data_IF_981386368019
#
_entry.id   IF_981386368019
#
_cell.length_a   1.000
_cell.length_b   1.000
_cell.length_c   1.000
_cell.angle_alpha   90.00
_cell.angle_beta   90.00
_cell.angle_gamma   90.00
#
_symmetry.space_group_name_H-M   'P 1'
#
loop_
_entity.id
_entity.type
_entity.pdbx_description
1 polymer ?
#
# COMPACT_ATOMS: atom_id res chain seq x y z
N UNK A 1 10.05 7.87 21.94
CA UNK A 1 9.27 6.88 21.11
C UNK A 1 8.94 7.74 19.81
N UNK A 2 8.89 7.11 18.75
CA UNK A 2 8.45 7.34 17.25
C UNK A 2 6.83 7.67 17.26
N UNK A 3 6.56 8.72 16.73
CA UNK A 3 5.09 8.90 16.38
C UNK A 3 4.77 8.76 15.16
N UNK A 4 3.76 8.22 14.99
CA UNK A 4 3.57 7.97 13.28
C UNK A 4 2.76 9.18 13.13
N UNK A 5 2.82 10.22 12.17
CA UNK A 5 1.93 11.54 11.84
C UNK A 5 1.00 11.27 11.67
N UNK A 6 0.14 12.67 11.72
CA UNK A 6 -1.05 12.38 11.53
C UNK A 6 -1.19 13.40 10.32
N UNK A 7 -2.00 13.34 9.50
CA UNK A 7 -2.76 14.14 8.30
C UNK A 7 -4.41 14.68 8.39
N UNK A 8 -4.60 15.18 8.79
CA UNK A 8 -5.94 15.76 9.03
C UNK A 8 -6.40 16.69 7.46
N UNK A 9 -7.35 15.69 6.86
CA UNK A 9 -7.58 15.88 5.30
C UNK A 9 -8.87 16.93 5.36
N UNK A 10 -9.48 17.51 6.87
CA UNK A 10 -10.33 18.98 6.77
C UNK A 10 -9.75 19.93 6.75
N UNK A 11 -8.37 20.15 7.31
CA UNK A 11 -7.38 21.51 7.83
C UNK A 11 -6.73 21.85 6.79
N UNK A 12 -6.45 23.01 6.64
CA UNK A 12 -6.19 23.98 5.65
C UNK A 12 -4.68 24.07 5.24
N UNK A 13 -4.08 23.42 6.34
CA UNK A 13 -2.82 23.06 6.70
C UNK A 13 -2.13 21.25 5.95
N UNK A 14 -3.16 20.50 5.70
CA UNK A 14 -2.77 19.46 4.95
C UNK A 14 -2.28 19.24 4.72
N UNK A 15 -0.94 19.56 3.07
CA UNK A 15 -0.60 19.70 2.57
C UNK A 15 0.89 19.60 3.46
N UNK A 16 1.41 20.76 4.24
CA UNK A 16 2.43 20.90 5.16
C UNK A 16 2.61 20.03 6.34
N UNK A 17 1.21 19.03 6.64
CA UNK A 17 1.07 17.89 7.59
C UNK A 17 1.95 16.73 6.76
N UNK A 18 1.44 16.09 5.62
CA UNK A 18 1.23 15.89 4.51
C UNK A 18 3.15 15.43 4.28
N UNK A 19 3.68 16.86 3.78
CA UNK A 19 4.96 16.87 3.46
C UNK A 19 5.84 16.46 4.30
N UNK A 20 5.71 16.99 6.27
CA UNK A 20 6.52 16.62 6.77
C UNK A 20 6.42 15.24 7.32
N UNK A 21 5.46 14.45 7.28
CA UNK A 21 5.11 13.17 7.04
C UNK A 21 6.14 12.33 6.01
N UNK A 22 5.93 12.45 5.35
CA UNK A 22 6.90 12.22 4.05
C UNK A 22 8.11 12.45 3.70
N UNK A 23 9.06 13.57 4.35
CA UNK A 23 10.41 13.73 4.62
C UNK A 23 10.79 12.98 5.29
N UNK A 24 10.15 12.38 6.76
CA UNK A 24 10.43 12.04 7.75
C UNK A 24 10.69 10.39 8.02
N UNK A 25 9.60 10.18 7.23
CA UNK A 25 9.12 8.39 7.61
C UNK A 25 8.26 8.04 6.52
N UNK A 26 8.12 9.10 5.70
CA UNK A 26 7.33 8.26 4.81
C UNK A 26 5.98 7.68 4.40
N UNK A 27 5.39 7.58 5.95
CA UNK A 27 4.07 7.33 6.80
C UNK A 27 3.21 7.93 7.35
N UNK A 28 1.78 7.92 7.23
CA UNK A 28 0.91 8.84 8.17
C UNK A 28 -0.03 8.29 8.52
N UNK A 29 -0.73 8.34 9.32
CA UNK A 29 -2.09 8.46 9.64
C UNK A 29 -2.88 9.24 9.11
N UNK A 30 -3.98 8.89 7.67
CA UNK A 30 -4.84 10.33 7.30
C UNK A 30 -6.53 10.30 8.17
N UNK A 31 -7.16 11.01 8.71
CA UNK A 31 -8.19 11.54 9.91
C UNK A 31 -9.48 12.58 8.89
N UNK A 32 -10.28 12.31 8.73
CA UNK A 32 -11.45 13.16 8.19
C UNK A 32 -11.36 12.96 6.84
N UNK A 33 -10.89 11.43 6.36
CA UNK A 33 -10.86 11.84 4.89
C UNK A 33 -12.28 11.03 4.24
N UNK A 34 -13.59 11.24 5.26
CA UNK A 34 -14.91 11.23 4.41
C UNK A 34 -15.31 10.01 4.06
N UNK A 35 -14.23 8.86 4.06
CA UNK A 35 -15.00 7.60 4.26
C UNK A 35 -15.05 6.66 5.12
N UNK A 36 -16.00 7.05 5.52
CA UNK A 36 -17.05 6.57 7.34
C UNK A 36 -17.75 5.33 6.66
N UNK A 37 -19.06 5.80 6.14
CA UNK A 37 -20.09 5.11 5.22
C UNK A 37 -19.78 3.73 4.44
N UNK A 38 -18.54 4.22 3.67
CA UNK A 38 -17.99 3.09 2.37
C UNK A 38 -16.55 1.74 2.73
N UNK A 39 -16.43 2.30 4.21
CA UNK A 39 -15.51 1.57 4.57
C UNK A 39 -15.55 -0.04 5.12
N UNK A 40 -15.55 -1.34 4.69
CA UNK A 40 -15.65 -2.60 5.69
C UNK A 40 -14.90 -2.01 6.89
N UNK A 41 -16.28 -2.74 8.02
CA UNK A 41 -15.63 -2.69 9.18
C UNK A 41 -14.54 -3.63 9.19
N UNK A 42 -13.77 -3.73 9.38
CA UNK A 42 -11.95 -4.56 9.54
C UNK A 42 -11.97 -4.45 11.43
N UNK A 43 -12.87 -3.95 11.41
CA UNK A 43 -12.94 -4.44 13.59
C UNK A 43 -13.96 -5.39 13.80
N UNK A 44 -14.73 -5.97 13.21
CA UNK A 44 -15.96 -7.08 13.25
C UNK A 44 -15.33 -8.11 12.90
N UNK A 45 -15.21 -9.20 13.33
CA UNK A 45 -14.80 -10.93 13.51
C UNK A 45 -16.02 -11.56 13.33
N UNK A 46 -16.27 -12.07 12.17
CA UNK A 46 -17.10 -13.30 11.85
C UNK A 46 -17.43 -13.63 10.70
N UNK A 47 -18.50 -14.64 9.79
CA UNK A 47 -18.51 -15.27 8.91
C UNK A 47 -19.62 -14.24 8.32
N UNK A 48 -19.82 -12.89 8.34
CA UNK A 48 -20.83 -11.97 7.24
C UNK A 48 -20.01 -10.97 7.05
N UNK A 49 -18.89 -11.17 7.18
CA UNK A 49 -18.26 -9.74 6.83
C UNK A 49 -16.97 -9.87 6.23
N UNK A 50 -16.51 -8.72 5.72
CA UNK A 50 -15.61 -8.36 4.70
C UNK A 50 -14.02 -8.15 5.48
N UNK A 51 -12.97 -8.43 5.52
CA UNK A 51 -12.82 -9.90 4.27
C UNK A 51 -13.04 -11.14 4.84
N UNK A 52 -13.17 -11.39 6.24
CA UNK A 52 -13.46 -12.72 7.31
C UNK A 52 -14.16 -13.61 6.18
N UNK A 53 -15.48 -13.24 5.15
CA UNK A 53 -16.31 -14.22 4.92
C UNK A 53 -15.65 -15.05 3.47
N UNK A 54 -14.57 -14.55 2.82
CA UNK A 54 -13.96 -15.16 1.66
C UNK A 54 -12.83 -15.68 2.47
N UNK A 55 -11.95 -16.14 3.91
CA UNK A 55 -11.11 -16.10 3.77
C UNK A 55 -11.16 -17.72 4.91
N UNK A 56 -12.89 -17.65 5.36
CA UNK A 56 -12.96 -18.90 6.34
C UNK A 56 -13.45 -19.94 5.42
N UNK A 57 -13.75 -19.71 4.17
CA UNK A 57 -14.11 -21.36 3.22
C UNK A 57 -12.58 -21.79 2.92
N UNK A 58 -13.86 -22.95 2.90
CA UNK A 58 -12.45 -23.93 2.49
C UNK A 58 -11.99 -24.20 1.27
N UNK A 59 -10.39 -24.55 1.31
CA UNK A 59 -9.13 -24.09 0.27
C UNK A 59 -10.06 -24.53 -0.82
N UNK A 60 -10.69 -25.48 -1.04
CA UNK A 60 -11.42 -25.95 -2.59
C UNK A 60 -11.46 -24.82 -3.19
N UNK A 61 -12.88 -24.28 -2.42
CA UNK A 61 -13.53 -23.13 -2.81
C UNK A 61 -13.00 -21.72 -3.19
N UNK A 62 -11.83 -21.36 -2.49
CA UNK A 62 -10.87 -20.27 -2.42
C UNK A 62 -10.12 -20.88 -3.33
N UNK A 63 -9.25 -21.44 -4.03
CA UNK A 63 -8.65 -22.28 -5.05
C UNK A 63 -9.80 -21.83 -6.53
N UNK A 64 -11.03 -21.58 -6.45
CA UNK A 64 -11.80 -21.67 -8.10
C UNK A 64 -11.13 -20.70 -8.46
N UNK A 65 -10.64 -19.69 -7.62
CA UNK A 65 -10.17 -18.38 -8.09
C UNK A 65 -8.83 -17.51 -7.57
N UNK A 66 -7.91 -19.00 -8.11
CA UNK A 66 -6.65 -18.48 -8.38
C UNK A 66 -5.93 -16.96 -9.30
N UNK A 67 -4.82 -16.82 -8.86
CA UNK A 67 -4.50 -15.37 -9.43
C UNK A 67 -4.05 -15.87 -10.82
N UNK A 68 -4.31 -15.21 -12.05
CA UNK A 68 -4.36 -15.30 -12.47
C UNK A 68 -2.69 -14.53 -13.36
N UNK A 69 -2.26 -14.68 -14.41
CA UNK A 69 -1.01 -14.23 -15.12
C UNK A 69 -0.74 -12.52 -14.69
N UNK A 70 -1.56 -12.24 -14.91
CA UNK A 70 -1.88 -10.57 -14.35
C UNK A 70 -1.66 -10.32 -12.75
N UNK A 71 -1.54 -11.46 -11.57
CA UNK A 71 -1.93 -11.35 -10.15
C UNK A 71 -2.99 -10.85 -10.07
N UNK A 72 -4.14 -11.47 -10.39
CA UNK A 72 -5.60 -10.81 -10.37
C UNK A 72 -6.03 -12.57 -9.95
N UNK A 73 -6.41 -12.86 -8.74
CA UNK A 73 -7.02 -13.65 -8.22
C UNK A 73 -6.65 -14.02 -6.91
N UNK A 74 -6.58 -15.46 -6.01
CA UNK A 74 -6.51 -16.05 -4.82
C UNK A 74 -5.33 -15.91 -4.61
N UNK A 75 -4.32 -15.72 -4.49
CA UNK A 75 -2.61 -16.12 -3.66
C UNK A 75 -2.88 -16.98 -2.22
N UNK A 76 -2.27 -18.26 -2.74
CA UNK A 76 -1.99 -18.95 -1.54
C UNK A 76 -0.89 -18.84 -0.47
N UNK A 77 -1.39 -18.38 1.10
CA UNK A 77 -0.15 -18.80 1.36
C UNK A 77 0.85 -19.49 1.25
N UNK A 78 2.04 -18.48 2.06
CA UNK A 78 3.40 -18.95 1.56
C UNK A 78 4.20 -18.59 0.30
N UNK A 79 2.48 -18.18 -1.16
CA UNK A 79 3.14 -18.17 -2.18
C UNK A 79 3.92 -16.92 -2.63
N UNK A 80 3.61 -16.19 -1.96
CA UNK A 80 4.54 -14.79 -2.15
C UNK A 80 5.68 -15.00 -0.87
N UNK A 81 6.75 -14.23 -1.40
CA UNK A 81 8.24 -14.21 -0.67
C UNK A 81 8.85 -12.66 -1.06
N UNK A 82 8.70 -11.72 0.01
CA UNK A 82 8.29 -10.33 -0.22
C UNK A 82 10.62 -10.04 -0.13
N UNK A 83 10.79 -10.27 0.94
CA UNK A 83 12.23 -10.53 1.64
C UNK A 83 12.89 -11.61 1.53
N UNK A 84 13.45 -12.12 0.33
CA UNK A 84 14.10 -13.50 0.19
C UNK A 84 15.45 -13.50 0.66
N UNK A 85 16.06 -12.57 1.06
CA UNK A 85 17.35 -12.50 2.02
C UNK A 85 17.04 -13.14 3.23
N UNK A 86 16.08 -12.85 4.00
CA UNK A 86 15.60 -13.14 5.03
C UNK A 86 14.54 -14.02 5.50
N UNK A 87 13.38 -14.07 4.45
CA UNK A 87 12.92 -15.17 4.37
C UNK A 87 13.15 -16.93 4.73
N UNK A 88 12.70 -18.00 5.02
CA UNK A 88 12.90 -19.25 4.69
C UNK A 88 11.53 -19.70 3.99
N UNK A 89 10.92 -19.20 4.46
CA UNK A 89 9.13 -19.53 4.03
C UNK A 89 8.66 -18.58 3.25
N UNK A 90 7.83 -18.93 2.78
CA UNK A 90 6.73 -17.28 1.83
C UNK A 90 6.17 -16.97 2.98
N UNK A 91 5.32 -15.70 2.73
CA UNK A 91 4.56 -14.69 3.78
C UNK A 91 3.46 -15.38 4.19
N UNK A 92 3.41 -15.71 5.29
CA UNK A 92 2.05 -16.00 6.04
C UNK A 92 0.63 -15.28 5.75
N UNK A 93 0.39 -14.57 4.39
CA UNK A 93 -0.63 -13.85 4.32
C UNK A 93 -1.28 -14.70 3.04
N UNK A 94 -2.39 -14.79 3.20
CA UNK A 94 -3.11 -15.11 2.14
C UNK A 94 -3.86 -13.77 1.12
N UNK A 95 -4.20 -14.19 -0.31
CA UNK A 95 -4.92 -12.67 -0.82
C UNK A 95 -5.75 -13.06 -1.90
N UNK A 96 -7.20 -12.15 -1.92
CA UNK A 96 -7.95 -12.63 -2.79
C UNK A 96 -8.35 -11.34 -3.62
N UNK A 97 -8.77 -11.96 -4.75
CA UNK A 97 -9.28 -10.99 -5.66
C UNK A 97 -10.70 -10.99 -6.29
N UNK A 98 -11.61 -11.91 -6.31
CA UNK A 98 -13.37 -11.85 -6.94
C UNK A 98 -13.83 -12.94 -5.75
N UNK A 99 -14.93 -12.44 -5.50
CA UNK A 99 -16.16 -13.50 -5.11
C UNK A 99 -17.72 -12.64 -4.91
N UNK A 100 -18.30 -13.50 -5.60
CA UNK A 100 -19.98 -13.13 -6.04
C UNK A 100 -20.31 -11.92 -4.90
N UNK A 101 -20.85 -12.72 -4.32
CA UNK A 101 -20.87 -12.31 -2.59
C UNK A 101 -20.44 -10.89 -2.20
N UNK A 102 -19.36 -11.24 -2.40
CA UNK A 102 -18.46 -9.94 -1.68
C UNK A 102 -18.36 -8.86 -3.06
N UNK A 103 -18.74 -9.02 -4.04
CA UNK A 103 -18.55 -7.78 -5.21
C UNK A 103 -19.07 -6.62 -5.28
N UNK A 104 -20.29 -6.96 -4.98
CA UNK A 104 -21.05 -4.98 -4.79
C UNK A 104 -20.45 -4.20 -4.09
N UNK A 105 -20.09 -5.15 -2.54
CA UNK A 105 -19.59 -4.16 -1.71
C UNK A 105 -17.91 -3.89 -1.90
N UNK A 106 -17.61 -4.46 -2.66
CA UNK A 106 -15.60 -4.56 -3.08
C UNK A 106 -15.89 -2.94 -4.32
N UNK A 107 -17.03 -3.41 -5.41
CA UNK A 107 -16.89 -2.14 -6.51
C UNK A 107 -16.95 -0.96 -5.16
N UNK A 108 -17.78 -0.70 -5.02
CA UNK A 108 -18.74 0.61 -3.93
C UNK A 108 -17.02 0.72 -3.10
N UNK A 109 -16.59 0.13 -2.07
CA UNK A 109 -15.39 0.79 -1.64
C UNK A 109 -14.58 0.99 -2.57
N UNK A 110 -14.45 -0.03 -3.60
CA UNK A 110 -12.97 0.72 -4.82
C UNK A 110 -13.34 1.98 -5.32
N UNK A 111 -14.93 1.95 -5.71
CA UNK A 111 -15.01 3.52 -6.60
C UNK A 111 -14.81 4.54 -5.35
N UNK A 112 -14.74 4.54 -4.08
CA UNK A 112 -15.19 5.17 -2.71
C UNK A 112 -13.19 5.59 -2.93
N UNK A 113 -12.52 4.41 -3.04
CA UNK A 113 -10.81 4.28 -2.94
C UNK A 113 -10.18 5.07 -3.62
N UNK A 114 -10.88 4.89 -5.15
CA UNK A 114 -10.51 5.53 -6.13
C UNK A 114 -10.79 7.09 -6.08
N UNK A 115 -11.76 7.90 -5.67
CA UNK A 115 -11.54 9.07 -5.22
C UNK A 115 -10.50 9.16 -3.54
N UNK A 116 -10.74 8.49 -2.69
CA UNK A 116 -9.50 9.03 -2.24
C UNK A 116 -8.14 9.17 -2.48
N UNK A 117 -7.71 8.06 -3.03
CA UNK A 117 -6.73 8.22 -3.61
C UNK A 117 -6.28 9.55 -4.82
N UNK A 118 -7.14 9.50 -5.74
CA UNK A 118 -6.85 10.81 -6.13
C UNK A 118 -6.70 12.06 -5.48
N UNK A 119 -7.73 12.36 -4.68
CA UNK A 119 -7.38 13.50 -3.36
C UNK A 119 -5.82 13.47 -2.59
N UNK A 120 -5.85 12.20 -2.59
CA UNK A 120 -4.33 11.82 -1.67
C UNK A 120 -3.62 12.83 -2.60
N UNK A 121 -3.46 11.69 -4.26
CA UNK A 121 -1.97 12.28 -5.32
C UNK A 121 -2.08 14.04 -5.20
N UNK A 122 -3.62 14.11 -5.38
CA UNK A 122 -3.47 15.83 -5.39
C UNK A 122 -2.78 16.20 -4.22
N UNK A 123 -3.18 16.30 -3.33
CA UNK A 123 -2.21 16.71 -1.89
C UNK A 123 -1.02 16.20 -1.62
N UNK A 124 -0.64 15.42 -2.41
CA UNK A 124 1.07 14.78 -2.74
C UNK A 124 1.49 15.73 -3.47
N UNK A 125 1.18 15.79 -4.55
CA UNK A 125 1.69 17.23 -5.23
C UNK A 125 1.61 18.63 -4.48
N UNK A 126 0.72 18.49 -3.96
CA UNK A 126 0.79 20.37 -3.40
C UNK A 126 2.04 20.23 -2.04
N UNK A 127 2.20 18.90 -1.42
CA UNK A 127 3.00 18.75 -0.51
C UNK A 127 4.00 19.04 -0.90
N UNK A 128 4.75 18.53 -1.96
CA UNK A 128 6.06 18.56 -2.79
C UNK A 128 5.86 19.95 -3.92
N UNK A 129 5.00 20.92 -3.54
CA UNK A 129 5.36 22.35 -4.14
C UNK A 129 4.92 22.21 -5.60
N UNK A 130 4.24 21.26 -6.22
CA UNK A 130 3.65 20.83 -7.76
C UNK A 130 1.81 21.03 -7.68
N UNK A 131 1.65 21.71 -6.94
CA UNK A 131 0.16 22.03 -6.80
C UNK A 131 -0.39 22.20 -7.66
N UNK A 132 -1.49 20.96 -8.62
CA UNK A 132 -2.34 20.94 -9.75
C UNK A 132 -1.46 20.12 -10.99
N UNK A 133 -0.39 19.63 -10.52
CA UNK A 133 0.08 18.54 -11.16
C UNK A 133 -0.46 17.19 -11.78
N UNK A 134 -0.94 16.86 -11.14
CA UNK A 134 -2.22 15.72 -11.37
C UNK A 134 -3.36 15.79 -11.83
N UNK A 135 -3.92 17.15 -12.07
CA UNK A 135 -4.88 17.08 -12.66
C UNK A 135 -5.52 17.52 -14.27
N UNK A 136 -3.93 16.84 -14.59
CA UNK A 136 -4.51 16.82 -16.25
C UNK A 136 -4.60 15.98 -16.64
N UNK A 137 -5.11 15.94 -18.11
CA UNK A 137 -5.15 14.45 -18.95
C UNK A 137 -4.07 13.74 -18.79
N UNK A 138 -4.27 12.35 -19.00
CA UNK A 138 -3.24 11.69 -19.02
C UNK A 138 -2.57 11.08 -17.56
N UNK A 139 -3.12 11.82 -16.46
CA UNK A 139 -2.55 11.82 -15.44
C UNK A 139 -3.19 10.28 -14.29
N UNK A 140 -4.90 10.73 -14.15
CA UNK A 140 -5.29 9.76 -13.47
C UNK A 140 -6.97 9.59 -14.08
N UNK A 141 -6.78 9.92 -15.39
CA UNK A 141 -8.66 9.69 -16.14
C UNK A 141 -8.46 8.20 -16.20
N UNK A 142 -7.15 7.16 -16.33
CA UNK A 142 -7.62 5.69 -16.23
C UNK A 142 -6.21 5.14 -15.20
N UNK A 143 -6.95 5.64 -13.86
CA UNK A 143 -5.56 5.25 -13.05
C UNK A 143 -5.44 3.66 -12.82
N UNK A 144 -4.19 3.22 -12.36
CA UNK A 144 -4.00 2.03 -12.39
C UNK A 144 -4.30 2.03 -10.93
N UNK A 145 -5.19 1.04 -10.40
CA UNK A 145 -5.53 0.62 -8.75
C UNK A 145 -5.51 -0.80 -8.55
N UNK A 146 -5.20 -0.89 -7.50
CA UNK A 146 -5.43 -2.31 -7.07
C UNK A 146 -5.91 -2.46 -5.31
N UNK A 147 -6.86 -3.29 -5.16
CA UNK A 147 -7.26 -3.16 -3.78
C UNK A 147 -6.92 -4.92 -3.63
N UNK A 148 -6.03 -5.18 -2.32
CA UNK A 148 -5.87 -6.40 -2.15
C UNK A 148 -6.78 -6.64 -0.85
N UNK A 149 -7.05 -8.28 -0.51
CA UNK A 149 -7.27 -8.47 0.57
C UNK A 149 -6.32 -9.21 1.17
N UNK A 150 -5.86 -9.06 2.43
CA UNK A 150 -4.72 -9.78 3.05
C UNK A 150 -5.48 -10.35 4.27
N UNK A 151 -5.33 -11.96 4.15
CA UNK A 151 -5.48 -12.68 5.53
C UNK A 151 -4.31 -13.13 6.18
N UNK A 152 -3.77 -12.47 7.37
CA UNK A 152 -2.72 -13.46 7.85
C UNK A 152 -2.83 -14.77 9.21
N UNK A 153 -1.96 -15.70 8.80
CA UNK A 153 -2.21 -16.64 9.69
C UNK A 153 -1.76 -16.64 11.18
N UNK A 154 -2.82 -16.81 12.28
CA UNK A 154 -2.82 -17.01 13.49
C UNK A 154 -1.67 -17.53 13.89
N UNK A 155 0.05 -17.49 13.37
CA UNK A 155 1.28 -18.32 13.19
C UNK A 155 2.08 -16.48 14.07
N UNK A 156 2.17 -17.10 15.05
CA UNK A 156 4.02 -15.66 15.65
C UNK A 156 4.94 -15.70 14.85
N UNK A 157 5.21 -14.53 13.90
CA UNK A 157 6.19 -14.58 13.27
C UNK A 157 7.07 -14.42 14.39
N UNK A 158 8.77 -14.96 13.50
CA UNK A 158 10.04 -15.48 14.10
C UNK A 158 11.16 -15.00 13.35
N UNK A 159 11.78 -13.96 13.73
CA UNK A 159 12.70 -13.52 12.75
C UNK A 159 13.89 -14.58 12.57
N UNK A 160 14.27 -15.23 13.73
CA UNK A 160 15.27 -16.18 13.64
C UNK A 160 15.02 -17.06 12.45
N UNK A 161 13.53 -17.65 12.87
CA UNK A 161 13.32 -19.17 11.48
C UNK A 161 12.41 -18.32 10.15
N UNK A 162 12.78 -17.08 9.94
CA UNK A 162 12.50 -16.38 8.81
C UNK A 162 11.05 -16.43 8.60
N UNK A 163 10.29 -16.21 9.42
CA UNK A 163 8.60 -16.26 9.54
C UNK A 163 8.18 -14.67 9.76
N UNK A 164 7.20 -14.61 8.88
CA UNK A 164 6.83 -13.00 8.84
C UNK A 164 5.04 -13.29 8.54
N UNK A 165 4.61 -12.50 8.78
CA UNK A 165 3.42 -12.17 8.23
C UNK A 165 3.49 -11.55 6.68
N UNK A 166 4.55 -10.27 6.32
CA UNK A 166 4.84 -10.36 5.36
C UNK A 166 6.53 -9.45 5.15
N UNK A 167 7.59 -10.22 4.71
CA UNK A 167 8.90 -9.82 4.55
C UNK A 167 8.75 -8.31 4.26
N UNK A 168 10.10 -7.86 4.65
CA UNK A 168 10.46 -6.47 4.18
C UNK A 168 10.53 -5.78 3.27
N UNK A 169 9.65 -4.56 3.08
CA UNK A 169 9.64 -4.34 1.02
C UNK A 169 9.48 -2.48 1.02
N UNK A 170 9.29 -2.21 0.14
CA UNK A 170 8.80 -0.99 -0.27
C UNK A 170 7.85 -1.04 -1.15
N UNK A 171 7.17 0.17 -1.19
CA UNK A 171 5.93 -0.15 -2.26
C UNK A 171 6.23 0.80 -3.48
N UNK A 172 5.86 -0.28 -4.81
CA UNK A 172 6.59 0.07 -6.08
C UNK A 172 5.60 1.36 -6.48
N UNK A 173 4.72 1.93 -5.76
CA UNK A 173 3.79 2.94 -6.83
C UNK A 173 4.23 4.00 -6.09
N UNK A 174 3.46 5.08 -6.21
CA UNK A 174 3.31 6.10 -6.10
C UNK A 174 2.34 6.11 -4.25
N UNK A 175 0.91 6.09 -4.13
CA UNK A 175 0.49 5.86 -2.48
C UNK A 175 -0.22 4.45 -1.93
N UNK A 176 -0.18 3.94 -1.09
CA UNK A 176 -1.07 2.74 -0.94
C UNK A 176 -1.72 3.49 0.66
N UNK A 177 -2.63 3.43 0.45
CA UNK A 177 -3.95 3.61 1.85
C UNK A 177 -4.55 2.20 2.45
N UNK A 178 -4.06 1.57 3.29
CA UNK A 178 -3.98 0.78 4.33
C UNK A 178 -5.01 0.75 5.13
N UNK A 179 -6.43 0.26 5.01
CA UNK A 179 -7.20 0.00 6.39
C UNK A 179 -6.56 -1.32 6.51
N UNK A 180 -6.45 -1.82 8.13
CA UNK A 180 -6.32 -2.20 9.46
C UNK A 180 -7.26 -2.73 10.45
N UNK A 181 -7.44 -4.40 10.24
CA UNK A 181 -8.09 -4.31 12.09
C UNK A 181 -7.40 -3.71 13.19
N UNK A 182 -8.15 -4.30 14.63
CA UNK A 182 -7.01 -3.74 15.44
C UNK A 182 -6.18 -4.67 15.83
N UNK A 183 -5.88 -5.40 15.11
CA UNK A 183 -4.51 -6.17 15.58
C UNK A 183 -3.19 -5.67 14.54
N UNK A 184 -2.13 -5.62 15.36
CA UNK A 184 -1.22 -4.90 15.67
C UNK A 184 -0.18 -5.86 14.98
N UNK A 185 1.07 -5.29 14.28
CA UNK A 185 1.77 -5.91 13.32
C UNK A 185 3.10 -5.30 12.55
N UNK A 186 2.14 -4.54 11.73
CA UNK A 186 2.80 -3.22 10.64
C UNK A 186 4.28 -2.59 11.46
N UNK A 187 4.89 -2.86 10.77
CA UNK A 187 6.10 -2.08 11.04
C UNK A 187 7.03 -1.46 10.16
N UNK A 188 7.94 -0.04 10.89
CA UNK A 188 8.39 0.38 9.76
C UNK A 188 9.95 0.40 10.39
N UNK A 189 10.86 0.47 9.30
CA UNK A 189 12.39 0.37 9.36
C UNK A 189 12.70 2.14 9.56
N UNK A 190 13.33 2.74 10.91
CA UNK A 190 13.28 4.24 10.99
C UNK A 190 14.89 4.09 11.14
N UNK A 191 16.03 4.92 11.47
CA UNK A 191 16.72 5.18 12.19
C UNK A 191 16.99 3.76 12.49
N UNK A 192 17.57 3.03 11.63
CA UNK A 192 18.01 1.50 11.56
C UNK A 192 17.30 0.34 12.51
N UNK A 193 16.40 0.71 13.13
CA UNK A 193 15.03 -0.25 13.85
C UNK A 193 13.94 0.06 13.29
N UNK A 194 13.55 -1.35 13.77
CA UNK A 194 11.84 -1.64 13.36
C UNK A 194 11.04 -0.79 14.47
N UNK A 195 10.37 -0.24 13.78
CA UNK A 195 9.09 0.70 14.47
C UNK A 195 7.53 0.15 14.51
N UNK A 196 6.90 -0.03 15.44
CA UNK A 196 5.81 -0.44 15.37
C UNK A 196 4.79 0.50 15.09
N UNK A 197 3.75 0.44 14.04
CA UNK A 197 3.02 1.59 13.43
C UNK A 197 1.36 0.70 14.38
N UNK A 198 1.05 1.75 15.25
CA UNK A 198 0.13 1.02 16.13
C UNK A 198 -1.29 0.91 15.31
N UNK A 199 -2.21 -0.23 15.42
CA UNK A 199 -3.17 -0.33 14.76
C UNK A 199 -4.49 0.68 15.17
N UNK A 200 -5.12 1.04 14.14
CA UNK A 200 -6.21 2.29 14.34
C UNK A 200 -7.73 1.75 13.17
N UNK A 201 -8.55 1.69 13.44
CA UNK A 201 -9.64 1.61 13.06
C UNK A 201 -10.47 2.85 12.52
N UNK A 202 -9.95 3.98 12.74
CA UNK A 202 -10.82 5.05 12.73
C UNK A 202 -9.83 6.05 11.68
N UNK A 203 -9.08 5.56 11.12
CA UNK A 203 -7.53 5.97 10.26
C UNK A 203 -7.59 5.03 9.16
N UNK A 204 -6.74 5.78 8.15
CA UNK A 204 -5.86 5.12 6.72
C UNK A 204 -4.68 4.89 7.36
N UNK A 205 -3.68 3.72 7.36
CA UNK A 205 -2.20 4.25 7.71
C UNK A 205 -1.96 5.04 6.15
N UNK A 206 -1.34 5.53 5.70
CA UNK A 206 -1.07 5.99 4.26
C UNK A 206 0.51 5.93 4.18
N UNK A 207 1.18 5.42 3.44
CA UNK A 207 2.43 5.48 2.85
C UNK A 207 2.42 5.96 1.59
N UNK A 208 3.95 6.24 0.71
CA UNK A 208 4.49 6.77 -0.19
C UNK A 208 5.06 5.73 -0.78
N UNK A 209 5.05 5.42 -2.02
CA UNK A 209 6.15 4.65 -2.71
C UNK A 209 7.43 5.09 -3.52
N UNK A 210 7.84 3.76 -4.09
CA UNK A 210 9.17 4.36 -5.09
C UNK A 210 8.67 5.57 -5.78
N UNK A 211 7.77 5.54 -7.01
CA UNK A 211 7.06 6.32 -7.94
C UNK A 211 7.25 7.66 -7.71
N UNK A 212 7.06 7.90 -6.13
CA UNK A 212 7.00 9.03 -5.28
C UNK A 212 7.85 9.83 -4.83
N UNK A 213 8.80 8.75 -4.29
CA UNK A 213 10.30 9.40 -4.32
C UNK A 213 10.87 9.60 -5.48
N UNK A 214 10.54 8.89 -6.67
CA UNK A 214 11.26 8.99 -7.96
C UNK A 214 11.09 10.96 -8.04
N UNK A 215 9.46 10.93 -8.06
CA UNK A 215 9.03 12.28 -8.67
C UNK A 215 9.77 13.46 -7.21
N UNK A 216 10.01 13.23 -6.35
CA UNK A 216 10.71 14.55 -5.43
C UNK A 216 12.52 14.08 -5.16
N UNK A 217 12.85 13.54 -6.23
CA UNK A 217 14.33 13.45 -5.66
C UNK A 217 14.66 13.28 -4.60
N UNK A 218 13.94 11.91 -4.64
CA UNK A 218 14.04 11.89 -2.70
C UNK A 218 14.08 12.35 -1.38
N UNK A 219 13.27 13.43 -1.77
CA UNK A 219 13.31 14.83 -0.86
C UNK A 219 12.13 13.44 -0.15
N UNK A 220 11.05 12.67 -0.63
CA UNK A 220 10.08 12.22 0.22
C UNK A 220 10.18 10.47 0.01
N UNK A 221 10.73 9.87 1.16
CA UNK A 221 11.28 8.82 1.31
C UNK A 221 10.02 7.58 1.92
N UNK A 222 10.39 6.90 0.72
CA UNK A 222 9.60 5.38 0.48
C UNK A 222 10.29 4.61 1.32
N UNK A 223 9.67 3.88 2.63
CA UNK A 223 9.92 3.73 3.35
C UNK A 223 9.81 2.14 3.89
N UNK A 224 10.65 1.52 3.92
CA UNK A 224 11.06 0.18 4.18
C UNK A 224 9.93 -0.37 5.38
N UNK A 225 9.46 -1.34 5.28
CA UNK A 225 8.19 -1.61 5.97
C UNK A 225 7.74 -3.43 5.80
N UNK A 226 7.34 -4.13 6.72
CA UNK A 226 6.93 -5.55 7.16
C UNK A 226 6.05 -5.53 7.66
N UNK A 227 5.49 -6.87 8.12
CA UNK A 227 4.73 -7.63 8.91
C UNK A 227 4.87 -8.56 10.04
N UNK A 228 4.98 -8.22 11.39
CA UNK A 228 5.17 -9.46 12.35
C UNK A 228 3.96 -9.57 13.12
N UNK A 229 3.63 -11.07 12.81
CA UNK A 229 2.16 -11.53 13.72
C UNK A 229 3.00 -11.57 15.41
N UNK A 230 2.65 -10.55 15.86
CA UNK A 230 3.71 -10.53 17.64
C UNK A 230 2.20 -11.40 18.51
N UNK A 231 0.77 -11.23 18.15
CA UNK A 231 -0.11 -11.82 18.92
C UNK A 231 -0.62 -13.30 19.00
N UNK A 232 -0.09 -13.65 17.80
CA UNK A 232 -0.83 -15.14 17.28
C UNK A 232 -2.00 -15.40 17.00
N UNK A 233 -2.85 -14.35 17.11
CA UNK A 233 -4.17 -14.33 16.51
C UNK A 233 -4.36 -14.33 15.05
N UNK A 234 -4.94 -14.35 14.08
CA UNK A 234 -5.40 -14.14 12.93
C UNK A 234 -5.29 -12.63 12.80
N UNK A 235 -5.05 -11.90 11.75
CA UNK A 235 -4.90 -10.25 11.25
C UNK A 235 -5.42 -9.95 9.98
N UNK A 236 -6.66 -9.23 9.63
CA UNK A 236 -7.01 -9.04 8.38
C UNK A 236 -6.46 -6.98 8.06
N UNK A 237 -6.02 -6.80 6.62
CA UNK A 237 -5.65 -5.89 5.72
C UNK A 237 -6.34 -5.39 4.86
N UNK A 238 -6.27 -4.54 4.38
CA UNK A 238 -7.42 -3.92 2.64
C UNK A 238 -5.92 -2.92 2.13
N UNK A 239 -5.03 -3.14 1.77
CA UNK A 239 -4.50 -1.85 1.20
C UNK A 239 -4.88 -1.87 -0.41
N UNK A 240 -4.88 -0.37 -0.51
CA UNK A 240 -5.44 -0.51 -1.94
C UNK A 240 -4.17 1.01 -2.46
N UNK A 241 -3.61 0.09 -3.05
CA UNK A 241 -2.70 1.00 -4.06
C UNK A 241 -2.82 1.70 -5.29
N UNK A 242 -2.69 3.04 -5.36
CA UNK A 242 -3.30 3.80 -6.32
C UNK A 242 -2.39 4.96 -7.34
N UNK A 243 -2.02 4.47 -8.35
CA UNK A 243 -0.90 4.93 -9.11
C UNK A 243 -1.70 5.66 -10.30
N UNK A 244 -0.62 6.95 -11.00
CA UNK A 244 -1.26 7.19 -12.23
C UNK A 244 -1.26 6.45 -13.35
N UNK A 245 -1.76 6.94 -14.19
CA UNK A 245 -1.32 6.06 -15.63
C UNK A 245 -0.96 5.41 -16.07
N UNK A 246 -0.64 4.16 -16.89
CA UNK A 246 0.44 3.05 -17.34
C UNK A 246 1.00 4.23 -18.16
N UNK A 247 0.66 5.21 -19.26
CA UNK A 247 1.84 6.11 -19.80
C UNK A 247 1.52 7.58 -18.93
N UNK A 248 1.54 7.77 -18.18
CA UNK A 248 1.94 8.70 -17.12
C UNK A 248 3.11 9.02 -17.13
N UNK A 249 3.82 10.07 -17.44
CA UNK A 249 5.16 10.46 -17.37
C UNK A 249 5.87 10.81 -15.93
N UNK A 250 6.72 9.57 -15.76
CA UNK A 250 7.68 9.97 -14.12
C UNK A 250 8.70 10.26 -14.27
N UNK A 251 8.51 12.06 -13.86
CA UNK A 251 9.71 12.32 -14.12
C UNK A 251 10.00 13.36 -12.72
N UNK A 252 11.13 13.93 -12.26
CA UNK A 252 11.14 14.49 -11.25
C UNK A 252 10.68 16.10 -11.52
N UNK A 253 10.17 16.04 -10.42
CA UNK A 253 9.50 17.45 -9.62
C UNK A 253 10.12 18.84 -9.95
N UNK A 254 9.65 19.89 -10.80
CA UNK A 254 10.62 21.19 -11.09
C UNK A 254 11.03 21.70 -9.49
N UNK A 255 10.30 21.80 -9.05
CA UNK A 255 10.31 21.87 -7.18
C UNK A 255 11.37 21.50 -6.46
N UNK A 256 11.48 19.87 -6.97
CA UNK A 256 12.65 19.30 -5.78
C UNK A 256 14.04 18.72 -6.83
N UNK A 257 14.18 19.90 -7.51
CA UNK A 257 15.60 19.93 -8.44
C UNK A 257 16.16 21.44 -8.45
N UNK A 258 17.58 21.09 -8.54
CA UNK A 258 18.22 22.45 -8.59
C UNK A 258 19.90 22.32 -9.78
N UNK A 259 19.78 23.21 -9.68
CA UNK A 259 22.00 23.26 -10.44
C UNK A 259 22.27 22.53 -9.57
N UNK A 260 22.75 22.56 -7.96
CA UNK A 260 23.45 22.28 -7.22
C UNK A 260 22.75 20.74 -6.71
N UNK A 261 21.45 20.53 -6.91
CA UNK A 261 20.81 18.89 -6.75
C UNK A 261 19.40 18.14 -8.03
N UNK A 262 20.61 18.33 -9.31
CA UNK A 262 19.67 17.82 -10.40
C UNK A 262 18.93 16.35 -10.31
N UNK A 263 18.41 16.10 -10.91
CA UNK A 263 17.17 14.92 -10.94
C UNK A 263 18.37 13.63 -10.88
N UNK A 264 17.96 12.60 -9.85
CA UNK A 264 18.80 11.58 -9.62
C UNK A 264 18.39 10.47 -10.37
N UNK A 265 17.54 10.51 -11.13
CA UNK A 265 16.42 9.44 -11.88
C UNK A 265 16.06 9.83 -13.26
N UNK A 266 16.36 8.75 -14.37
CA UNK A 266 16.16 9.28 -15.83
C UNK A 266 14.83 9.28 -15.71
N UNK A 267 13.75 9.95 -16.38
CA UNK A 267 12.21 10.07 -16.67
C UNK A 267 11.78 8.69 -17.15
N UNK A 268 11.02 8.75 -16.51
CA UNK A 268 9.97 6.99 -17.25
C UNK A 268 8.61 7.09 -17.64
N UNK A 269 7.76 6.14 -17.42
CA UNK A 269 6.44 6.07 -17.50
C UNK A 269 5.87 5.60 -16.11
N UNK A 270 4.85 5.56 -15.51
CA UNK A 270 4.62 4.95 -14.63
C UNK A 270 4.63 3.33 -14.70
N UNK A 271 4.06 2.92 -15.47
CA UNK A 271 3.76 1.27 -16.20
C UNK A 271 5.30 0.60 -16.30
N UNK A 272 6.37 1.69 -16.88
CA UNK A 272 7.49 1.42 -16.98
C UNK A 272 7.79 0.90 -15.63
N UNK A 273 7.66 2.09 -15.02
CA UNK A 273 8.58 2.09 -13.33
C UNK A 273 8.06 0.41 -12.98
N UNK A 274 6.61 0.35 -13.12
CA UNK A 274 5.72 -0.67 -12.04
C UNK A 274 6.83 -2.03 -12.59
N UNK A 275 6.31 -2.39 -14.16
CA UNK A 275 7.08 -3.45 -14.71
C UNK A 275 8.69 -3.30 -14.30
N UNK A 276 9.60 -2.93 -14.50
CA UNK A 276 10.61 -2.57 -13.80
C UNK A 276 10.89 -3.22 -12.34
N UNK A 277 10.49 -3.13 -11.42
CA UNK A 277 9.97 -3.37 -10.02
C UNK A 277 9.52 -4.49 -10.19
N UNK A 278 8.38 -5.46 -10.94
CA UNK A 278 7.61 -6.20 -10.56
C UNK A 278 9.00 -7.44 -11.15
N UNK A 279 9.79 -7.10 -12.46
CA UNK A 279 10.95 -7.76 -12.52
C UNK A 279 12.33 -8.22 -11.66
N UNK A 280 12.43 -6.95 -10.92
CA UNK A 280 13.55 -7.14 -9.92
C UNK A 280 12.82 -8.21 -8.80
N UNK A 281 11.58 -7.90 -9.07
CA UNK A 281 11.30 -8.77 -7.17
C UNK A 281 10.36 -10.45 -7.97
N UNK A 282 9.98 -10.46 -8.88
CA UNK A 282 9.64 -11.75 -9.34
C UNK A 282 10.40 -12.72 -10.32
N UNK A 283 11.05 -13.33 -9.83
CA UNK A 283 12.13 -13.91 -11.13
C UNK A 283 11.11 -14.66 -12.03
N UNK A 284 10.05 -14.75 -11.69
CA UNK A 284 9.16 -15.52 -13.34
C UNK A 284 8.63 -14.90 -13.81
N UNK A 285 8.51 -13.08 -13.95
CA UNK A 285 7.73 -12.22 -14.45
C UNK A 285 7.98 -11.63 -15.97
N UNK A 286 7.19 -12.78 -16.65
CA UNK A 286 7.71 -12.16 -18.17
C UNK A 286 6.88 -11.08 -18.92
N UNK A 287 7.11 -9.45 -18.71
CA UNK A 287 6.77 -8.61 -19.06
C UNK A 287 6.57 -8.50 -20.86
N UNK A 288 5.32 -9.10 -21.35
CA UNK A 288 5.23 -8.77 -22.65
C UNK A 288 3.65 -7.71 -22.87
#
# INVERSE_FOLDING_TARGET
>A
MVTIPEVDFSSTNAAEQLRIACTQLGFCYVLNHGISDDRPDSSVQGDAEFPCAFFSQPIEEKQKVLANKYMRGYTLMNEETLDPAVQTRGDTKEDKAKFPTLQETMEKYYVAMCKLGFEMAKLFAEAAGEKGKFDGPGMFDKPMAALRLLHYAPEKSDVEKGVFGAGAHTDYGLITLLSTDTTGGLQIFYEGKWVDVPPRDDVFVVNIGDMTERFTNREFKSTLHRVMNVSGEERYSVPFFFDPNFTCKVECFSSCVSEEDPARYPPTTSGQHLLDKYKQTHASFDAQ
#
